data_IF_961331999228
#
_entry.id   IF_961331999228
#
_cell.length_a   1.000
_cell.length_b   1.000
_cell.length_c   1.000
_cell.angle_alpha   90.00
_cell.angle_beta   90.00
_cell.angle_gamma   90.00
#
_symmetry.space_group_name_H-M   'P 1'
#
loop_
_entity.id
_entity.type
_entity.pdbx_description
1 polymer ?
#
# COMPACT_ATOMS: atom_id res chain seq x y z
N UNK A 1 3.95 5.50 -22.78
CA UNK A 1 2.75 4.58 -23.09
C UNK A 1 2.55 4.69 -24.20
N UNK A 2 2.21 2.74 -24.58
CA UNK A 2 1.90 1.99 -25.93
C UNK A 2 0.31 2.96 -25.91
N UNK A 3 -0.39 3.54 -26.91
CA UNK A 3 -1.43 4.26 -26.64
C UNK A 3 -2.83 3.02 -27.55
N UNK A 4 -1.63 2.09 -28.01
CA UNK A 4 -2.39 0.80 -28.57
C UNK A 4 -3.16 -0.15 -27.47
N UNK A 5 -3.22 -0.20 -26.17
CA UNK A 5 -3.08 -1.18 -25.23
C UNK A 5 -4.95 -1.33 -25.63
N UNK A 6 -5.18 -2.52 -25.09
CA UNK A 6 -7.04 -2.42 -24.96
C UNK A 6 -7.41 -1.69 -23.70
N UNK A 7 -8.36 -1.62 -23.78
CA UNK A 7 -9.43 -0.83 -22.32
C UNK A 7 -8.76 -2.24 -21.32
N UNK A 8 -9.21 -2.18 -19.74
CA UNK A 8 -9.65 -3.02 -19.04
C UNK A 8 -10.01 -2.01 -18.06
N UNK A 9 -11.47 -2.71 -17.16
CA UNK A 9 -11.58 -2.68 -15.94
C UNK A 9 -11.48 -3.53 -15.35
N UNK A 10 -10.84 -3.03 -13.95
CA UNK A 10 -10.37 -4.30 -12.95
C UNK A 10 -11.50 -3.49 -11.10
N UNK A 11 -11.06 -3.67 -10.28
CA UNK A 11 -11.83 -3.69 -9.42
C UNK A 11 -13.51 -3.73 -9.10
N UNK A 12 -13.89 -3.77 -10.22
CA UNK A 12 -15.43 -3.93 -9.83
C UNK A 12 -16.10 -4.24 -8.95
N UNK A 13 -15.92 -5.17 -8.30
CA UNK A 13 -16.19 -6.32 -6.75
C UNK A 13 -14.83 -6.73 -5.98
N UNK A 14 -15.02 -6.60 -4.83
CA UNK A 14 -14.02 -7.05 -3.84
C UNK A 14 -13.48 -8.34 -4.61
N UNK A 15 -14.25 -9.26 -4.68
CA UNK A 15 -13.88 -10.77 -5.45
C UNK A 15 -13.78 -10.31 -6.69
N UNK A 16 -13.53 -9.52 -7.47
CA UNK A 16 -12.34 -8.79 -8.66
C UNK A 16 -11.28 -8.49 -8.88
N UNK A 17 -11.06 -8.52 -7.19
CA UNK A 17 -9.91 -7.85 -6.74
C UNK A 17 -9.57 -8.94 -5.38
N UNK A 18 -8.64 -9.94 -5.24
CA UNK A 18 -8.15 -10.51 -4.67
C UNK A 18 -6.86 -10.35 -3.85
N UNK A 19 -6.47 -10.78 -2.63
CA UNK A 19 -5.30 -9.97 -2.48
C UNK A 19 -4.87 -11.33 -1.00
N UNK A 20 -3.88 -12.08 -1.17
CA UNK A 20 -3.64 -13.01 -0.08
C UNK A 20 -1.95 -12.74 0.58
N UNK A 21 -1.61 -12.35 1.71
CA UNK A 21 -0.39 -12.01 2.23
C UNK A 21 0.46 -13.41 1.98
N UNK A 22 1.50 -13.15 1.11
CA UNK A 22 2.21 -14.55 1.37
C UNK A 22 3.18 -13.96 2.94
N UNK A 23 3.19 -15.02 3.25
CA UNK A 23 3.77 -15.19 4.82
C UNK A 23 4.86 -16.85 4.88
N UNK A 24 6.06 -16.71 6.25
CA UNK A 24 6.72 -17.79 6.21
C UNK A 24 8.23 -17.54 5.24
N UNK A 25 9.14 -18.64 5.16
CA UNK A 25 10.42 -18.49 4.81
C UNK A 25 10.44 -19.29 3.94
N UNK A 26 10.34 -20.72 4.48
CA UNK A 26 10.12 -22.05 3.38
C UNK A 26 9.46 -23.14 3.55
N UNK A 27 8.09 -23.57 2.48
CA UNK A 27 8.10 -22.47 1.37
C UNK A 27 6.82 -21.49 1.80
N UNK A 28 6.94 -19.99 1.02
CA UNK A 28 6.26 -19.15 1.87
C UNK A 28 4.66 -19.39 0.86
N UNK A 29 4.11 -19.17 2.15
CA UNK A 29 2.68 -19.50 1.59
C UNK A 29 1.51 -18.57 1.75
N UNK A 30 0.39 -18.23 1.05
CA UNK A 30 -0.80 -17.56 0.83
C UNK A 30 -1.37 -17.72 2.23
N UNK A 31 -1.95 -16.75 2.45
CA UNK A 31 -2.48 -17.08 3.88
C UNK A 31 -3.57 -17.38 3.53
N UNK A 32 -4.42 -18.11 3.70
CA UNK A 32 -5.84 -18.72 3.22
C UNK A 32 -7.14 -17.80 4.40
N UNK A 33 -8.11 -17.58 2.97
CA UNK A 33 -9.43 -17.05 3.90
C UNK A 33 -10.14 -17.87 4.86
N UNK A 34 -10.72 -17.13 5.26
CA UNK A 34 -11.78 -17.46 6.40
C UNK A 34 -12.89 -16.80 6.38
N UNK A 35 -14.15 -17.40 5.83
CA UNK A 35 -15.30 -16.93 5.86
C UNK A 35 -15.96 -16.64 7.39
N UNK A 36 -15.85 -17.74 8.69
CA UNK A 36 -16.28 -17.54 10.05
C UNK A 36 -14.79 -17.24 10.58
N UNK A 37 -15.49 -16.27 12.11
CA UNK A 37 -14.31 -16.43 12.97
C UNK A 37 -14.50 -17.15 13.71
N UNK A 38 -13.19 -17.81 14.24
CA UNK A 38 -12.80 -18.64 15.26
C UNK A 38 -11.71 -18.51 16.07
N UNK A 39 -12.11 -17.80 17.70
CA UNK A 39 -11.37 -17.80 18.41
C UNK A 39 -11.38 -18.94 19.58
N UNK A 40 -10.49 -19.18 19.85
CA UNK A 40 -10.57 -20.44 20.81
C UNK A 40 -9.75 -20.47 22.07
N UNK A 41 -8.93 -19.35 22.42
CA UNK A 41 -8.28 -18.92 23.50
C UNK A 41 -6.53 -19.40 23.40
N UNK A 42 -5.84 -19.11 23.69
CA UNK A 42 -4.69 -18.65 23.19
C UNK A 42 -4.09 -18.66 25.44
N UNK A 43 -3.29 -19.60 25.75
CA UNK A 43 -2.37 -19.05 26.66
C UNK A 43 -1.15 -19.36 27.02
N UNK A 44 -0.39 -17.99 27.39
CA UNK A 44 1.22 -18.00 27.15
C UNK A 44 2.15 -17.31 26.60
N UNK A 45 1.48 -16.59 25.46
CA UNK A 45 2.04 -15.02 24.76
C UNK A 45 1.62 -14.04 24.91
N UNK A 46 2.08 -12.86 24.57
CA UNK A 46 1.88 -11.64 24.67
C UNK A 46 0.79 -11.41 23.56
N UNK A 47 1.28 -11.77 22.32
CA UNK A 47 0.22 -11.54 21.30
C UNK A 47 -0.29 -12.83 20.58
N UNK A 48 -1.85 -12.86 20.38
CA UNK A 48 -2.46 -13.69 19.45
C UNK A 48 -2.26 -13.15 18.00
N UNK A 49 -1.95 -14.44 16.95
CA UNK A 49 -1.71 -14.13 15.95
C UNK A 49 -3.14 -14.66 15.40
N UNK A 50 -4.02 -13.80 14.31
CA UNK A 50 -5.21 -14.22 13.53
C UNK A 50 -4.80 -14.25 12.47
N UNK A 51 -5.72 -15.25 11.65
CA UNK A 51 -5.47 -14.73 9.77
C UNK A 51 -7.14 -13.64 10.04
N UNK A 52 -6.91 -12.09 9.70
CA UNK A 52 -8.06 -11.50 9.10
C UNK A 52 -8.22 -11.88 7.68
N UNK A 53 -9.28 -11.80 7.39
CA UNK A 53 -10.07 -11.78 5.99
C UNK A 53 -11.04 -10.34 6.08
N UNK A 54 -10.80 -10.13 4.85
CA UNK A 54 -11.59 -8.47 4.71
C UNK A 54 -12.20 -8.30 3.45
N UNK A 55 -13.18 -7.88 3.37
CA UNK A 55 -14.24 -7.12 1.81
C UNK A 55 -14.72 -5.53 2.06
N UNK A 56 -13.86 -5.17 1.44
CA UNK A 56 -14.79 -3.20 1.30
C UNK A 56 -14.10 -2.67 2.30
N UNK A 57 -13.18 -2.93 3.27
CA UNK A 57 -12.25 -2.54 4.65
C UNK A 57 -11.15 -2.36 4.00
N UNK A 58 -10.89 -1.16 4.39
CA UNK A 58 -9.63 -0.90 4.69
C UNK A 58 -8.75 -1.51 5.72
N UNK A 59 -7.36 -1.84 6.01
CA UNK A 59 -6.63 -2.43 6.77
C UNK A 59 -6.83 -1.58 8.08
N UNK A 60 -6.56 -0.09 8.45
CA UNK A 60 -6.78 0.24 9.08
C UNK A 60 -8.21 0.68 9.76
N UNK A 61 -9.44 0.59 9.15
CA UNK A 61 -10.70 0.49 9.68
C UNK A 61 -11.27 -0.69 9.98
N UNK A 62 -10.17 -2.05 9.44
CA UNK A 62 -10.50 -3.37 10.52
C UNK A 62 -10.00 -3.33 11.08
N UNK A 63 -8.61 -3.06 11.52
CA UNK A 63 -8.36 -2.53 12.97
C UNK A 63 -8.81 -2.28 13.89
N UNK A 64 -9.39 -0.85 13.51
CA UNK A 64 -10.19 -0.46 14.57
C UNK A 64 -11.12 -0.90 14.86
N UNK A 65 -12.27 -1.47 13.87
CA UNK A 65 -13.31 -2.58 14.66
C UNK A 65 -12.61 -3.87 14.92
N UNK A 66 -11.87 -4.11 15.10
CA UNK A 66 -10.94 -5.45 15.92
C UNK A 66 -10.66 -5.03 17.06
N UNK A 67 -10.48 -3.67 17.55
CA UNK A 67 -10.01 -3.17 18.50
C UNK A 67 -11.02 -2.73 19.17
N UNK A 68 -12.14 -2.55 19.16
CA UNK A 68 -13.47 -2.34 19.23
C UNK A 68 -14.14 -3.38 19.94
N UNK A 69 -14.23 -4.04 18.99
CA UNK A 69 -15.33 -5.60 19.82
C UNK A 69 -13.83 -6.51 20.40
N UNK A 70 -12.72 -6.39 20.72
CA UNK A 70 -11.58 -7.09 21.33
C UNK A 70 -11.36 -6.42 22.86
N UNK A 71 -11.79 -5.33 22.54
CA UNK A 71 -11.64 -4.21 23.76
C UNK A 71 -10.31 -4.34 24.11
N UNK A 72 -9.45 -3.37 23.09
CA UNK A 72 -7.81 -3.61 23.16
C UNK A 72 -7.46 -2.01 22.53
N UNK A 73 -6.61 -1.44 23.03
CA UNK A 73 -5.99 -0.11 22.35
C UNK A 73 -5.66 -0.56 20.88
N UNK A 74 -6.05 0.77 19.61
CA UNK A 74 -5.29 0.60 18.25
C UNK A 74 -4.16 0.05 18.49
N UNK A 75 -3.00 0.81 19.27
CA UNK A 75 -1.75 0.59 19.49
C UNK A 75 -1.20 -1.19 19.71
N UNK A 76 -1.78 -2.00 20.23
CA UNK A 76 -1.66 -3.17 20.33
C UNK A 76 -2.37 -4.08 19.41
N UNK A 77 -2.54 -3.66 17.76
CA UNK A 77 -3.12 -4.44 17.02
C UNK A 77 -1.92 -4.15 15.80
N UNK A 78 -1.06 -4.56 15.30
CA UNK A 78 0.13 -5.06 14.17
C UNK A 78 -0.50 -6.06 12.81
N UNK A 79 0.09 -5.50 11.80
CA UNK A 79 -0.38 -5.82 10.54
C UNK A 79 1.35 -5.72 9.77
N UNK A 80 1.47 -6.50 8.85
CA UNK A 80 2.45 -6.59 8.18
C UNK A 80 2.83 -5.91 7.24
N UNK A 81 1.37 -5.08 6.75
CA UNK A 81 1.38 -4.33 5.32
C UNK A 81 -0.11 -4.47 5.43
N UNK A 82 -0.32 -2.82 4.74
CA UNK A 82 -2.03 -2.21 4.55
C UNK A 82 -2.13 -2.90 3.72
N UNK A 83 -3.43 -3.57 3.08
CA UNK A 83 -4.36 -3.76 2.00
C UNK A 83 -5.54 -3.29 1.35
N UNK A 84 -5.42 -2.98 -0.01
CA UNK A 84 -6.53 -2.40 -0.29
C UNK A 84 -8.05 -2.41 0.31
N UNK A 85 -8.57 -1.21 0.55
CA UNK A 85 -10.12 -1.12 0.79
C UNK A 85 -11.11 -1.59 -0.30
N UNK A 86 -10.96 -1.70 -1.51
CA UNK A 86 -11.86 -2.18 -2.83
C UNK A 86 -11.24 -3.59 -2.94
N UNK A 87 -11.19 -4.35 -2.28
CA UNK A 87 -10.62 -6.14 -2.57
C UNK A 87 -10.93 -6.86 -1.45
N UNK A 88 -10.97 -8.26 -1.59
CA UNK A 88 -11.03 -9.23 -0.55
C UNK A 88 -9.88 -9.79 -0.57
N UNK A 89 -9.86 -9.55 0.87
CA UNK A 89 -8.23 -9.88 1.06
C UNK A 89 -7.97 -9.99 2.65
N UNK A 90 -7.00 -11.41 2.44
CA UNK A 90 -6.39 -11.90 3.66
C UNK A 90 -4.96 -11.81 4.35
N UNK A 91 -4.99 -11.31 6.13
CA UNK A 91 -3.57 -11.48 5.77
C UNK A 91 -3.12 -11.71 7.17
N UNK A 92 -2.47 -11.29 7.95
CA UNK A 92 -2.13 -11.67 9.52
C UNK A 92 -2.15 -10.83 10.29
N UNK A 93 -2.35 -10.74 10.95
CA UNK A 93 -3.26 -9.59 12.36
C UNK A 93 -2.72 -10.40 13.74
N UNK A 94 -1.65 -9.51 13.90
CA UNK A 94 -1.41 -9.61 15.68
C UNK A 94 -2.02 -8.44 16.53
N UNK A 95 -2.53 -9.11 17.79
CA UNK A 95 -3.77 -8.25 18.78
C UNK A 95 -2.63 -8.75 20.18
N UNK A 96 -2.32 -7.62 20.41
CA UNK A 96 -1.30 -7.56 22.16
C UNK A 96 -2.94 -8.44 23.27
N UNK A 97 -2.53 -9.63 23.77
CA UNK A 97 -3.62 -10.15 24.62
C UNK A 97 -3.62 -11.65 24.46
N UNK A 98 -4.58 -11.93 25.05
CA UNK A 98 -5.26 -13.29 24.99
C UNK A 98 -6.60 -13.53 24.99
N UNK A 99 -7.47 -13.91 24.04
CA UNK A 99 -9.02 -13.50 23.40
C UNK A 99 -9.48 -15.05 23.56
N UNK A 100 -10.74 -15.14 24.20
CA UNK A 100 -11.95 -16.11 24.41
C UNK A 100 -12.96 -15.50 23.67
N UNK A 101 -13.37 -14.05 23.71
CA UNK A 101 -14.45 -13.07 23.07
C UNK A 101 -14.73 -13.83 21.60
N UNK A 102 -16.23 -13.80 21.48
CA UNK A 102 -17.01 -14.04 19.89
C UNK A 102 -16.40 -12.46 19.28
N UNK A 103 -15.93 -12.86 18.44
CA UNK A 103 -16.15 -12.09 16.97
C UNK A 103 -17.26 -11.88 15.83
N UNK A 104 -18.12 -11.14 15.64
CA UNK A 104 -18.82 -11.31 14.45
C UNK A 104 -18.66 -10.17 13.45
N UNK A 105 -18.93 -9.88 12.29
CA UNK A 105 -18.50 -9.35 11.34
C UNK A 105 -19.24 -9.45 10.18
N UNK A 106 -20.23 -9.06 9.34
CA UNK A 106 -20.38 -9.37 8.20
C UNK A 106 -19.54 -9.13 7.03
N UNK A 107 -18.41 -8.44 7.24
CA UNK A 107 -17.29 -8.53 6.08
C UNK A 107 -15.88 -8.65 6.42
N UNK A 108 -15.81 -8.92 7.62
CA UNK A 108 -14.33 -9.20 8.44
C UNK A 108 -14.61 -10.42 9.09
N UNK A 109 -13.58 -11.36 8.56
CA UNK A 109 -13.54 -12.67 9.73
C UNK A 109 -12.31 -12.76 10.69
N UNK A 110 -12.18 -13.22 11.97
CA UNK A 110 -11.06 -13.32 12.83
C UNK A 110 -10.95 -15.04 13.00
N UNK A 111 -9.74 -15.51 11.99
CA UNK A 111 -9.27 -17.00 12.75
C UNK A 111 -8.31 -16.93 13.48
N UNK A 112 -8.28 -17.24 14.92
CA UNK A 112 -7.41 -17.44 15.34
C UNK A 112 -6.26 -18.81 15.18
N UNK A 113 -4.60 -18.10 15.23
CA UNK A 113 -3.47 -19.06 15.17
C UNK A 113 -2.59 -19.55 15.83
N UNK A 114 -2.10 -18.93 16.13
CA UNK A 114 -1.49 -19.51 17.67
C UNK A 114 -0.67 -17.80 17.85
N UNK A 115 -0.23 -18.24 19.11
CA UNK A 115 0.32 -17.14 19.91
C UNK A 115 1.89 -16.64 19.81
N UNK A 116 2.86 -15.66 19.66
CA UNK A 116 4.14 -14.70 19.66
C UNK A 116 4.50 -13.98 21.13
N UNK A 117 5.91 -13.78 21.09
CA UNK A 117 5.86 -13.25 21.96
C UNK A 117 6.22 -11.30 21.62
N UNK A 118 6.50 -10.69 20.24
CA UNK A 118 6.79 -9.67 19.51
C UNK A 118 5.27 -9.51 18.66
N UNK A 119 4.84 -8.45 18.63
CA UNK A 119 4.12 -7.69 17.57
C UNK A 119 4.21 -8.37 16.22
N UNK A 120 3.79 -8.21 15.19
CA UNK A 120 3.67 -8.19 13.64
C UNK A 120 4.55 -6.83 13.05
N UNK A 121 5.85 -7.11 12.62
CA UNK A 121 6.45 -5.99 12.19
C UNK A 121 6.04 -5.37 10.31
N UNK A 122 5.47 -4.55 10.15
CA UNK A 122 5.56 -3.46 9.02
C UNK A 122 6.63 -4.22 7.89
N UNK A 123 6.32 -4.44 7.09
CA UNK A 123 7.33 -5.23 5.82
C UNK A 123 7.94 -6.65 6.04
N UNK A 124 7.61 -7.45 6.98
CA UNK A 124 7.93 -9.00 6.96
C UNK A 124 7.35 -9.83 6.14
N UNK A 125 6.50 -9.67 5.15
CA UNK A 125 5.69 -10.74 4.82
C UNK A 125 6.76 -10.58 3.42
N UNK A 126 6.59 -11.79 2.79
CA UNK A 126 7.25 -12.09 1.86
C UNK A 126 7.09 -11.72 0.17
N UNK A 127 5.72 -12.00 0.20
CA UNK A 127 4.88 -10.45 -0.90
C UNK A 127 3.35 -10.89 -0.68
N UNK A 128 2.80 -10.71 -1.68
CA UNK A 128 0.94 -10.59 -1.95
C UNK A 128 0.98 -11.61 -3.39
N UNK A 129 -0.32 -12.72 -3.30
CA UNK A 129 -1.10 -13.09 -4.11
C UNK A 129 -1.99 -12.44 -4.59
N UNK A 130 -2.35 -12.57 -5.95
CA UNK A 130 -2.93 -11.60 -6.48
C UNK A 130 -4.04 -12.34 -7.34
N UNK A 131 -4.71 -12.81 -7.19
CA UNK A 131 -5.74 -12.75 -8.35
C UNK A 131 -6.88 -12.08 -8.65
N UNK A 132 -7.08 -11.75 -9.78
CA UNK A 132 -7.60 -10.62 -10.44
C UNK A 132 -8.11 -10.56 -11.75
N UNK A 133 -9.38 -10.23 -11.72
CA UNK A 133 -10.02 -9.95 -12.99
C UNK A 133 -10.39 -8.89 -13.67
N UNK A 134 -9.98 -8.98 -15.09
CA UNK A 134 -10.08 -7.52 -15.94
C UNK A 134 -11.29 -7.60 -16.80
N UNK A 135 -12.43 -6.41 -16.84
CA UNK A 135 -13.12 -6.63 -17.76
C UNK A 135 -12.34 -5.68 -19.64
N UNK A 136 -12.54 -6.84 -20.18
CA UNK A 136 -11.76 -6.39 -21.69
C UNK A 136 -12.52 -6.89 -22.86
N UNK A 137 -12.99 -6.79 -23.68
CA UNK A 137 -13.69 -7.38 -24.86
C UNK A 137 -12.15 -7.63 -25.84
N UNK A 138 -10.84 -7.59 -25.34
CA UNK A 138 -9.93 -7.76 -26.21
C UNK A 138 -9.79 -9.60 -26.30
N UNK A 139 -9.69 -9.83 -27.30
CA UNK A 139 -9.45 -11.59 -27.10
C UNK A 139 -8.03 -11.88 -27.20
N UNK A 140 -7.32 -11.41 -27.82
CA UNK A 140 -5.99 -11.35 -27.62
C UNK A 140 -5.08 -9.95 -26.84
N UNK A 141 -4.13 -10.80 -26.03
CA UNK A 141 -3.61 -9.57 -25.05
C UNK A 141 -1.75 -9.91 -25.33
N UNK A 142 -0.56 -9.37 -25.22
CA UNK A 142 0.74 -9.31 -25.39
C UNK A 142 1.00 -9.96 -23.63
N UNK A 143 0.80 -10.98 -23.56
CA UNK A 143 1.42 -11.39 -22.07
C UNK A 143 3.03 -11.52 -21.88
N UNK A 144 3.71 -11.43 -22.87
CA UNK A 144 5.32 -11.12 -22.25
C UNK A 144 5.46 -10.00 -22.21
N UNK A 145 4.46 -9.08 -22.18
CA UNK A 145 4.70 -7.51 -21.61
C UNK A 145 4.64 -7.20 -19.78
N UNK A 146 4.35 -8.82 -19.10
CA UNK A 146 3.67 -8.66 -17.90
C UNK A 146 4.97 -9.34 -17.20
N UNK A 147 5.89 -9.81 -18.05
CA UNK A 147 7.36 -10.68 -17.96
C UNK A 147 7.82 -10.18 -16.91
N UNK A 148 8.16 -8.57 -16.91
CA UNK A 148 8.76 -7.67 -16.14
C UNK A 148 8.18 -6.28 -16.23
N UNK A 149 8.25 -6.13 -15.29
CA UNK A 149 7.86 -4.13 -15.45
C UNK A 149 8.37 -3.06 -14.78
N UNK A 150 8.61 -1.82 -14.91
CA UNK A 150 9.06 -0.73 -14.39
C UNK A 150 8.30 -1.16 -12.53
N UNK A 151 9.50 -1.18 -11.65
CA UNK A 151 8.54 -1.52 -10.06
C UNK A 151 8.24 -0.11 -9.72
N UNK A 152 7.73 1.13 -10.37
CA UNK A 152 7.08 2.38 -10.31
C UNK A 152 6.19 2.25 -8.79
N UNK A 153 5.98 2.83 -8.33
CA UNK A 153 4.18 3.47 -7.16
C UNK A 153 3.42 3.51 -8.08
N UNK A 154 2.35 2.83 -7.94
CA UNK A 154 1.37 2.73 -8.67
C UNK A 154 0.50 3.76 -8.13
N UNK A 155 -1.07 4.19 -9.04
CA UNK A 155 -1.81 5.57 -8.67
C UNK A 155 -2.54 5.30 -6.77
N UNK A 156 -2.30 4.33 -6.31
CA UNK A 156 -2.81 4.07 -4.96
C UNK A 156 -1.95 4.98 -3.92
N UNK A 157 -0.35 4.53 -4.45
CA UNK A 157 0.69 5.24 -3.25
C UNK A 157 0.70 7.26 -3.75
N UNK A 158 0.41 7.23 -5.21
CA UNK A 158 0.67 9.02 -5.56
C UNK A 158 -0.77 9.67 -4.78
N UNK A 159 -1.72 8.66 -4.73
CA UNK A 159 -3.18 9.37 -4.61
C UNK A 159 -4.09 9.44 -6.27
N UNK A 160 -5.52 9.58 -6.14
CA UNK A 160 -5.99 9.60 -7.47
C UNK A 160 -5.93 11.48 -7.84
N UNK A 161 -5.76 12.22 -7.21
CA UNK A 161 -5.75 13.40 -7.81
C UNK A 161 -3.94 14.24 -7.53
N UNK A 162 -4.27 14.49 -9.24
CA UNK A 162 -3.22 15.21 -9.51
C UNK A 162 -2.94 16.66 -8.89
N UNK A 163 -1.25 16.60 -8.07
CA UNK A 163 -1.05 17.48 -7.48
C UNK A 163 -0.89 16.93 -6.10
N UNK A 164 -2.05 16.09 -5.48
CA UNK A 164 -1.51 15.51 -4.12
C UNK A 164 -0.34 15.46 -3.57
N UNK A 165 0.08 14.78 -4.68
CA UNK A 165 1.81 14.41 -4.03
C UNK A 165 2.24 15.74 -3.62
N UNK A 166 1.85 16.89 -4.05
CA UNK A 166 2.87 17.99 -3.55
C UNK A 166 2.87 18.40 -2.30
N UNK A 167 1.71 17.72 -0.98
CA UNK A 167 1.49 18.10 0.15
C UNK A 167 3.17 17.45 0.57
N UNK A 168 3.74 16.22 0.54
CA UNK A 168 5.05 16.08 0.65
C UNK A 168 5.95 16.91 0.84
N UNK A 169 6.04 17.59 -0.53
CA UNK A 169 6.94 18.46 -1.02
C UNK A 169 6.61 19.68 -0.03
N UNK A 170 5.74 19.98 0.44
CA UNK A 170 5.74 21.72 0.71
C UNK A 170 5.99 21.18 2.15
N UNK A 171 5.66 20.29 2.81
CA UNK A 171 6.11 19.89 3.93
C UNK A 171 7.75 19.85 4.16
N UNK A 172 8.55 19.45 3.02
CA UNK A 172 9.70 19.32 3.06
C UNK A 172 10.60 20.76 2.69
N UNK A 173 10.25 21.37 2.17
CA UNK A 173 10.30 22.61 1.85
C UNK A 173 10.32 23.96 2.94
N UNK A 174 9.49 23.13 4.18
CA UNK A 174 9.40 24.10 5.64
C UNK A 174 8.29 24.81 5.13
N UNK A 175 7.18 24.49 4.42
CA UNK A 175 5.65 25.35 4.15
C UNK A 175 4.59 24.56 4.73
N UNK A 176 4.41 24.43 6.12
CA UNK A 176 3.19 23.65 6.16
C UNK A 176 2.15 24.53 6.26
N UNK A 177 2.06 25.64 5.93
CA UNK A 177 0.69 26.57 5.94
C UNK A 177 0.28 26.07 4.78
N UNK A 178 0.75 25.88 3.42
CA UNK A 178 0.46 25.86 2.54
C UNK A 178 0.43 24.17 2.14
N UNK A 179 0.70 23.31 2.85
CA UNK A 179 0.97 21.65 2.97
C UNK A 179 -0.78 21.50 2.94
N UNK A 180 -1.20 22.22 4.82
CA UNK A 180 -2.22 22.00 5.25
C UNK A 180 -3.48 22.88 4.23
N UNK A 181 -3.20 23.27 3.78
CA UNK A 181 -4.63 24.53 2.42
C UNK A 181 -4.54 23.35 1.39
N UNK A 182 -3.24 22.55 1.10
CA UNK A 182 -3.42 21.91 -0.11
C UNK A 182 -3.99 20.47 0.50
N UNK A 183 -3.74 20.16 1.43
CA UNK A 183 -5.00 18.99 2.41
C UNK A 183 -6.29 19.35 2.76
N UNK A 184 -6.21 20.28 2.80
CA UNK A 184 -8.01 20.56 3.36
C UNK A 184 -8.82 20.60 1.95
N UNK A 185 -8.56 20.90 0.49
CA UNK A 185 -8.87 20.82 -0.71
C UNK A 185 -8.77 19.40 -1.60
N UNK A 186 -7.72 19.06 -1.46
CA UNK A 186 -7.78 17.41 -1.93
C UNK A 186 -7.80 16.24 -1.13
N UNK A 187 -7.96 15.98 -0.03
CA UNK A 187 -7.77 15.20 0.79
C UNK A 187 -8.84 14.37 2.12
N UNK A 188 -9.91 15.83 2.00
CA UNK A 188 -10.92 16.23 2.79
C UNK A 188 -10.42 16.15 4.32
N UNK A 189 -11.04 17.25 5.17
CA UNK A 189 -10.60 17.72 6.40
C UNK A 189 -11.01 16.82 7.56
N UNK A 190 -11.91 16.01 7.95
CA UNK A 190 -12.05 15.41 8.77
C UNK A 190 -11.05 15.13 9.65
N UNK A 191 -9.47 14.42 9.57
CA UNK A 191 -9.12 13.64 10.36
C UNK A 191 -7.97 14.98 10.91
N UNK A 192 -7.42 15.43 9.63
CA UNK A 192 -6.87 16.90 10.15
C UNK A 192 -7.45 17.93 11.18
N UNK A 193 -8.92 18.25 10.66
CA UNK A 193 -9.74 19.32 11.65
C UNK A 193 -9.86 18.66 13.01
N UNK A 194 -10.15 17.20 13.25
CA UNK A 194 -10.47 16.79 14.38
C UNK A 194 -8.63 16.75 14.78
N UNK A 195 -8.02 17.02 14.61
CA UNK A 195 -6.68 16.53 15.15
C UNK A 195 -5.94 18.24 15.55
N UNK A 196 -6.58 19.44 14.66
CA UNK A 196 -6.41 20.82 14.87
C UNK A 196 -7.39 20.94 16.03
N UNK A 197 -8.36 20.44 16.39
CA UNK A 197 -8.96 20.55 17.35
C UNK A 197 -8.65 20.51 18.66
N UNK A 198 -8.37 19.43 18.51
CA UNK A 198 -7.18 18.37 19.87
C UNK A 198 -6.32 19.23 20.13
N UNK A 199 -5.59 19.57 19.39
CA UNK A 199 -4.12 20.50 19.40
C UNK A 199 -4.64 21.89 19.34
N UNK A 200 -5.63 22.59 20.18
CA UNK A 200 -6.15 23.80 20.54
C UNK A 200 -5.89 24.82 19.31
N UNK A 201 -6.18 24.12 17.82
CA UNK A 201 -5.85 25.30 17.05
C UNK A 201 -4.33 24.89 15.68
N UNK A 202 -3.67 24.47 16.77
CA UNK A 202 -2.48 24.44 16.27
C UNK A 202 -2.31 23.18 15.26
N UNK A 203 -1.48 23.78 13.90
CA UNK A 203 -1.24 22.35 13.37
C UNK A 203 -0.28 21.72 13.43
N UNK A 204 0.66 22.38 14.42
CA UNK A 204 2.07 21.74 14.79
C UNK A 204 1.50 20.72 15.85
N UNK A 205 0.76 20.96 16.71
CA UNK A 205 0.49 20.28 17.20
C UNK A 205 -0.37 18.61 16.71
N UNK A 206 -1.03 19.21 15.86
CA UNK A 206 -2.18 18.08 14.33
C UNK A 206 -0.97 17.04 14.16
N UNK A 207 0.45 17.94 13.53
CA UNK A 207 1.14 17.00 12.83
C UNK A 207 1.83 15.92 13.79
N UNK A 208 1.79 16.02 15.33
CA UNK A 208 2.18 15.09 15.47
C UNK A 208 0.82 14.46 16.88
N UNK A 209 -0.40 14.51 16.04
CA UNK A 209 -1.00 13.80 16.88
C UNK A 209 -1.75 12.24 16.48
N UNK A 210 -1.79 11.54 17.38
CA UNK A 210 -1.58 10.42 17.13
C UNK A 210 -2.34 9.66 16.02
N UNK A 211 -3.56 10.60 15.42
CA UNK A 211 -4.52 10.24 14.31
C UNK A 211 -4.44 10.69 13.20
N UNK A 212 -3.19 11.89 13.02
CA UNK A 212 -2.58 12.40 12.04
C UNK A 212 -1.34 11.84 11.53
N UNK A 213 -0.63 11.58 12.57
CA UNK A 213 0.90 11.19 12.11
C UNK A 213 1.37 10.50 11.28
N UNK A 214 0.37 9.40 11.24
CA UNK A 214 0.53 7.93 9.82
C UNK A 214 -0.02 8.90 9.04
N UNK A 215 -1.03 10.11 8.31
CA UNK A 215 -0.75 10.43 6.89
C UNK A 215 0.56 11.47 6.93
N UNK A 216 0.71 12.36 7.92
CA UNK A 216 1.44 13.34 7.73
C UNK A 216 3.05 12.41 7.21
N UNK A 217 3.50 11.38 7.49
CA UNK A 217 4.35 10.32 7.01
C UNK A 217 4.14 10.23 5.83
N UNK A 218 3.12 9.38 5.62
CA UNK A 218 2.87 9.27 3.62
C UNK A 218 2.59 10.09 3.28
N UNK A 219 2.27 11.48 3.70
CA UNK A 219 2.06 12.52 2.29
C UNK A 219 3.67 12.89 2.26
N UNK A 220 4.54 12.68 3.21
CA UNK A 220 6.00 12.76 2.86
C UNK A 220 6.87 11.78 2.17
N UNK A 221 5.99 10.78 2.42
CA UNK A 221 6.91 9.44 1.86
C UNK A 221 6.28 9.55 0.02
N UNK A 222 5.19 9.97 0.10
CA UNK A 222 4.47 10.06 -1.25
C UNK A 222 5.22 10.68 -2.76
N UNK A 223 5.59 12.08 -1.66
CA UNK A 223 6.60 13.01 -2.68
C UNK A 223 7.76 12.06 -2.97
N UNK A 224 8.38 11.81 -2.13
CA UNK A 224 9.36 10.93 -2.14
C UNK A 224 9.65 9.36 -3.28
N UNK A 225 8.33 8.74 -3.42
CA UNK A 225 7.52 7.94 -4.38
C UNK A 225 7.69 8.51 -5.76
N UNK A 226 7.07 9.68 -5.97
CA UNK A 226 6.85 10.27 -6.83
C UNK A 226 7.89 10.67 -7.78
N UNK A 227 9.24 11.73 -7.01
CA UNK A 227 10.45 11.46 -7.42
C UNK A 227 11.07 10.39 -7.57
N UNK A 228 10.57 9.00 -7.12
CA UNK A 228 11.67 7.92 -7.50
C UNK A 228 10.98 7.59 -9.05
N UNK A 229 10.00 7.44 -9.51
CA UNK A 229 8.93 7.37 -10.40
C UNK A 229 9.95 7.96 -11.58
N UNK A 230 10.08 9.65 -11.60
CA UNK A 230 11.00 9.92 -12.41
C UNK A 230 11.85 9.84 -12.85
N UNK A 231 12.60 9.76 -11.34
CA UNK A 231 13.87 9.12 -12.05
C UNK A 231 14.12 7.95 -12.67
N UNK A 232 13.24 6.62 -12.03
CA UNK A 232 13.38 5.50 -12.75
C UNK A 232 13.26 5.32 -14.47
N UNK A 233 11.82 6.11 -14.77
CA UNK A 233 11.67 6.62 -16.01
C UNK A 233 12.46 7.16 -16.97
N UNK A 234 13.17 8.06 -16.59
CA UNK A 234 14.33 8.75 -16.80
C UNK A 234 15.08 7.69 -17.13
N UNK A 235 15.96 6.73 -16.32
CA UNK A 235 16.87 6.00 -16.44
C UNK A 235 16.78 4.69 -17.36
N UNK A 236 15.32 4.28 -17.04
CA UNK A 236 14.75 3.02 -18.17
C UNK A 236 14.87 4.15 -19.83
N UNK A 237 14.32 5.02 -19.96
CA UNK A 237 14.88 5.95 -21.34
C UNK A 237 16.06 6.30 -21.55
N UNK A 238 16.83 6.64 -20.95
CA UNK A 238 18.36 6.12 -21.19
C UNK A 238 19.43 5.26 -21.64
N UNK A 239 18.92 4.22 -20.56
CA UNK A 239 19.76 3.36 -20.40
C UNK A 239 19.31 1.87 -20.81
N UNK A 240 17.52 1.74 -20.83
CA UNK A 240 16.62 0.67 -21.31
C UNK A 240 17.48 -0.98 -20.65
N UNK A 241 18.03 -2.04 -21.32
CA UNK A 241 17.91 -3.06 -20.56
C UNK A 241 19.39 -2.73 -19.33
N UNK A 242 19.80 -1.48 -19.26
CA UNK A 242 21.78 -1.76 -18.94
C UNK A 242 21.27 -0.37 -17.68
N UNK A 243 19.84 -0.46 -17.17
CA UNK A 243 19.62 0.21 -16.05
C UNK A 243 19.60 -0.95 -14.50
N UNK A 244 20.18 -0.26 -13.21
CA UNK A 244 20.51 -0.60 -12.66
C UNK A 244 19.74 -1.01 -12.20
N UNK A 245 19.78 -2.72 -11.21
CA UNK A 245 18.62 -3.09 -10.51
C UNK A 245 18.19 -3.01 -9.27
N UNK A 246 18.90 -1.61 -8.94
CA UNK A 246 18.64 -1.12 -7.43
C UNK A 246 18.87 0.18 -7.51
N UNK A 247 17.98 1.25 -7.61
CA UNK A 247 18.13 2.81 -7.38
C UNK A 247 17.77 3.48 -5.83
N UNK A 248 18.38 4.31 -5.69
CA UNK A 248 17.91 4.90 -4.42
C UNK A 248 16.68 5.67 -3.99
N UNK A 249 16.41 5.92 -2.89
CA UNK A 249 15.42 6.60 -2.93
C UNK A 249 15.72 8.17 -2.93
N UNK A 250 14.99 9.00 -2.96
CA UNK A 250 15.98 10.68 -2.49
C UNK A 250 15.77 10.54 -1.34
N UNK A 251 17.62 10.86 -1.08
CA UNK A 251 17.87 11.02 0.82
C UNK A 251 18.46 12.07 0.78
N UNK A 252 18.55 13.32 1.95
CA UNK A 252 19.08 14.61 1.67
C UNK A 252 20.53 14.42 2.42
N UNK A 253 20.40 13.03 3.05
CA UNK A 253 21.70 12.76 3.79
C UNK A 253 22.99 12.48 2.53
N UNK A 254 22.76 11.81 1.37
CA UNK A 254 23.94 11.58 0.86
C UNK A 254 24.09 12.29 -0.31
N UNK A 255 25.10 12.97 -0.74
CA UNK A 255 25.47 13.65 -1.48
C UNK A 255 25.07 13.38 -3.35
N UNK A 256 25.34 12.04 -3.49
CA UNK A 256 25.63 11.26 -4.28
C UNK A 256 23.90 11.28 -4.94
N UNK A 257 23.32 11.17 -3.90
CA UNK A 257 21.73 10.85 -4.33
C UNK A 257 21.34 12.17 -4.53
N UNK A 258 21.41 13.53 -3.33
CA UNK A 258 21.15 14.78 -4.13
C UNK A 258 21.39 15.07 -5.56
N UNK A 259 23.01 14.93 -6.02
CA UNK A 259 22.73 15.33 -7.25
C UNK A 259 22.38 13.97 -8.32
N UNK A 260 22.12 13.42 -8.20
CA UNK A 260 21.32 12.32 -9.08
C UNK A 260 19.92 12.62 -9.14
N UNK A 261 18.90 13.58 -8.38
CA UNK A 261 17.73 14.18 -8.27
C UNK A 261 18.01 15.43 -8.53
N UNK A 262 18.59 16.67 -8.46
CA UNK A 262 18.86 17.68 -8.53
C UNK A 262 17.93 18.54 -10.12
N UNK A 263 18.17 17.50 -10.81
CA UNK A 263 17.52 18.14 -12.42
C UNK A 263 15.87 17.83 -11.68
N UNK A 264 15.41 17.28 -10.91
CA UNK A 264 13.96 17.00 -10.75
C UNK A 264 13.23 17.56 -9.61
N UNK A 265 14.38 17.97 -8.68
CA UNK A 265 13.69 19.19 -7.43
C UNK A 265 14.95 19.32 -6.92
N UNK A 266 15.30 20.74 -6.53
CA UNK A 266 16.36 21.36 -5.81
C UNK A 266 15.57 22.37 -5.51
N UNK A 267 15.39 21.85 -4.07
CA UNK A 267 14.39 22.81 -3.18
C UNK A 267 15.77 24.00 -2.57
N UNK A 268 15.38 25.21 -2.69
CA UNK A 268 16.36 26.16 -1.83
C UNK A 268 16.63 26.56 -0.53
N UNK A 269 15.36 25.88 -0.01
CA UNK A 269 15.65 25.20 1.57
C UNK A 269 14.60 24.08 1.58
N UNK A 270 14.97 23.23 3.15
CA UNK A 270 14.62 22.04 3.62
C UNK A 270 14.26 21.96 4.83
N UNK A 271 13.10 21.15 5.50
CA UNK A 271 12.72 21.26 6.83
C UNK A 271 13.62 19.62 7.27
N UNK A 272 14.38 19.86 8.07
CA UNK A 272 14.88 18.65 8.22
C UNK A 272 14.72 17.76 9.30
N UNK A 273 14.09 17.96 10.15
CA UNK A 273 13.14 17.42 11.26
C UNK A 273 12.29 16.21 10.30
N UNK A 274 12.15 16.67 9.27
CA UNK A 274 10.98 15.60 8.56
C UNK A 274 11.70 14.37 7.92
N UNK A 275 12.83 14.30 7.97
CA UNK A 275 14.00 13.71 7.03
C UNK A 275 13.75 12.48 7.76
N UNK A 276 12.99 12.12 9.05
CA UNK A 276 13.14 11.20 10.06
C UNK A 276 11.56 10.20 9.48
N UNK A 277 11.19 10.86 8.31
CA UNK A 277 9.79 9.72 7.95
C UNK A 277 10.17 9.55 6.24
N UNK A 278 11.46 9.90 6.22
CA UNK A 278 11.91 9.21 4.52
C UNK A 278 12.14 7.72 4.34
N UNK A 279 11.57 7.27 3.38
CA UNK A 279 12.28 5.56 2.89
C UNK A 279 14.03 5.88 2.76
N UNK A 280 14.10 4.77 3.89
CA UNK A 280 16.66 5.30 3.51
C UNK A 280 16.52 3.98 2.86
N UNK A 281 15.77 2.49 2.01
CA UNK A 281 16.44 1.69 1.61
C UNK A 281 16.03 2.19 0.11
N UNK A 282 17.05 1.32 -0.64
CA UNK A 282 17.06 1.55 -2.38
C UNK A 282 16.00 0.54 -2.62
N UNK A 283 15.26 0.76 -3.91
CA UNK A 283 14.13 0.25 -4.28
C UNK A 283 14.84 -0.39 -5.94
N UNK A 284 14.67 -2.00 -5.86
CA UNK A 284 14.61 -2.41 -7.05
C UNK A 284 13.80 -1.76 -8.27
N UNK A 285 14.43 -1.41 -9.73
CA UNK A 285 13.80 -1.00 -10.79
C UNK A 285 12.99 -1.62 -11.02
N UNK A 286 13.09 -2.82 -11.85
CA UNK A 286 12.20 -3.73 -12.16
C UNK A 286 11.56 -4.76 -11.45
N UNK A 287 10.40 -5.02 -11.60
CA UNK A 287 9.36 -6.46 -10.78
C UNK A 287 9.02 -7.22 -11.77
N UNK A 288 9.62 -8.66 -11.57
CA UNK A 288 8.85 -9.88 -12.15
C UNK A 288 7.78 -10.58 -11.60
N UNK A 289 6.45 -10.93 -11.97
CA UNK A 289 5.77 -11.65 -10.97
C UNK A 289 6.24 -13.29 -11.66
N UNK A 290 6.09 -13.69 -10.38
CA UNK A 290 6.09 -15.31 -10.17
C UNK A 290 4.73 -15.67 -10.16
N UNK A 291 4.54 -16.93 -10.84
CA UNK A 291 3.29 -17.45 -10.77
C UNK A 291 2.52 -17.43 -12.14
N UNK A 292 3.29 -16.48 -12.65
CA UNK A 292 1.97 -16.29 -13.67
C UNK A 292 1.39 -16.95 -14.50
N UNK A 293 0.39 -16.34 -14.21
CA UNK A 293 -1.20 -17.27 -14.73
C UNK A 293 -2.07 -16.26 -15.61
N UNK A 294 -2.60 -16.62 -16.50
CA UNK A 294 -3.23 -15.59 -17.33
C UNK A 294 -4.29 -16.42 -18.02
N UNK A 295 -6.19 -16.40 -17.70
CA UNK A 295 -6.73 -17.32 -18.10
C UNK A 295 -7.94 -16.18 -19.22
N UNK A 296 -8.16 -16.43 -20.21
CA UNK A 296 -9.59 -15.30 -21.06
C UNK A 296 -10.51 -16.23 -20.79
N UNK A 297 -11.99 -15.35 -20.49
CA UNK A 297 -13.04 -15.92 -19.71
C UNK A 297 -13.75 -14.89 -21.12
N UNK A 298 -15.30 -15.52 -21.13
CA UNK A 298 -16.03 -14.35 -22.00
C UNK A 298 -16.22 -13.05 -21.41
N UNK A 299 -15.88 -11.64 -22.09
CA UNK A 299 -15.90 -10.49 -21.73
C UNK A 299 -15.07 -9.84 -20.64
N UNK A 300 -14.20 -11.06 -20.07
CA UNK A 300 -12.82 -10.55 -19.12
C UNK A 300 -11.76 -11.49 -19.21
N UNK A 301 -10.90 -11.43 -18.19
CA UNK A 301 -9.32 -11.85 -18.61
C UNK A 301 -8.66 -11.97 -16.67
N UNK A 302 -8.99 -13.02 -15.95
CA UNK A 302 -8.50 -13.52 -14.86
C UNK A 302 -6.93 -13.68 -15.00
N UNK A 303 -6.03 -13.09 -14.03
CA UNK A 303 -4.65 -13.26 -13.77
C UNK A 303 -4.38 -13.38 -12.43
N UNK A 304 -3.70 -14.51 -12.19
CA UNK A 304 -2.77 -15.25 -10.94
C UNK A 304 -1.51 -14.99 -11.02
N UNK A 305 -0.62 -14.35 -10.02
CA UNK A 305 0.73 -14.17 -9.84
C UNK A 305 1.02 -13.52 -8.30
N UNK A 306 2.13 -14.01 -8.04
CA UNK A 306 2.62 -13.14 -6.76
C UNK A 306 3.71 -12.14 -7.20
N UNK A 307 3.69 -10.94 -6.46
CA UNK A 307 4.38 -10.27 -6.23
C UNK A 307 5.05 -10.10 -4.76
N UNK A 308 6.63 -9.29 -4.87
CA UNK A 308 7.23 -9.27 -3.88
C UNK A 308 6.48 -7.59 -2.85
N UNK A 309 7.04 -7.50 -1.78
CA UNK A 309 6.37 -6.44 -0.81
C UNK A 309 6.89 -5.11 -1.74
N UNK A 310 5.72 -4.14 -1.54
CA UNK A 310 5.92 -2.87 -2.10
C UNK A 310 5.79 -3.13 -4.01
N UNK A 311 5.47 -3.98 -4.43
CA UNK A 311 5.51 -3.68 -5.90
C UNK A 311 3.55 -4.16 -5.89
N UNK A 312 3.12 -3.42 -7.39
CA UNK A 312 1.90 -3.02 -7.50
C UNK A 312 1.33 -3.80 -8.62
N UNK A 313 0.60 -4.78 -8.42
CA UNK A 313 -0.94 -5.21 -9.62
C UNK A 313 -1.00 -4.44 -10.54
N UNK A 314 -0.97 -3.31 -10.27
CA UNK A 314 -1.50 -2.46 -11.46
C UNK A 314 -0.37 -2.10 -12.51
N UNK A 315 0.49 -1.64 -11.91
CA UNK A 315 1.69 -1.72 -13.01
C UNK A 315 1.98 -2.72 -13.64
N UNK A 316 1.64 -4.32 -13.21
CA UNK A 316 1.96 -5.08 -14.05
C UNK A 316 0.67 -5.41 -14.58
N UNK A 317 -0.78 -4.97 -14.86
CA UNK A 317 -1.81 -5.15 -15.66
C UNK A 317 -1.42 -4.07 -16.62
N UNK A 318 -0.76 -2.93 -16.11
CA UNK A 318 -0.75 -1.50 -16.93
C UNK A 318 0.06 -2.35 -18.64
N UNK A 319 0.97 -3.01 -18.00
CA UNK A 319 1.15 -3.69 -19.30
C UNK A 319 0.93 -3.85 -20.34
N UNK A 320 -0.55 -4.54 -19.76
CA UNK A 320 -1.56 -5.43 -20.88
C UNK A 320 -3.07 -4.56 -21.19
N UNK A 321 -3.20 -3.45 -20.56
CA UNK A 321 -4.42 -3.02 -20.50
C UNK A 321 -4.06 -1.37 -20.39
N UNK A 322 -4.88 -0.49 -20.97
CA UNK A 322 -5.23 0.51 -20.85
C UNK A 322 -6.74 0.31 -19.53
N UNK A 323 -5.59 0.23 -18.28
CA UNK A 323 -6.41 0.06 -16.71
C UNK A 323 -7.23 1.50 -16.54
N UNK A 324 -8.86 1.14 -16.07
CA UNK A 324 -10.02 2.00 -15.57
C UNK A 324 -10.02 1.25 -14.38
N UNK A 325 -10.19 1.84 -12.87
CA UNK A 325 -10.89 1.56 -11.77
C UNK A 325 -12.33 1.92 -11.68
N UNK A 326 -13.12 0.68 -11.71
CA UNK A 326 -14.50 1.06 -11.43
C UNK A 326 -14.99 0.29 -10.27
N UNK A 327 -16.11 0.73 -9.66
CA UNK A 327 -16.86 0.22 -8.48
C UNK A 327 -17.94 -0.16 -9.03
N UNK A 328 -19.01 -0.97 -8.76
CA UNK A 328 -19.87 -1.12 -9.21
C UNK A 328 -20.89 -1.67 -7.99
N UNK A 329 -20.16 -1.44 -6.65
CA UNK A 329 -20.92 -1.18 -5.52
C UNK A 329 -20.41 -0.28 -4.42
N UNK A 330 -20.59 1.24 -4.13
CA UNK A 330 -19.76 1.78 -3.18
C UNK A 330 -20.16 2.16 -2.13
#
# INVERSE_FOLDING_TARGET
MNNDLPEGIYKTTPESFVVQEIVGSDPPRAVSFCDESLIRGWEGDPYTIFVLSKRRWSTEDAMKEVARQLHVGFDDISVQGLKDKQAKTSQHLGVRGNFRDAFSHPDISLVQLYGQEVPLRPGDHYGNRFDISVISDADQINLAAAKSAPNIFGPQRLGRQEGSENVGRLFLEGKPEEAIELMLTTMGAKGLTQAMQEAGGSWKGALSHPSFRFSYRFEIQKWQSYLWNKLLLEQIDKLGPAVPDLLPMWNPRNQKVLEMYRHLWNPSQLETDVFKFLIKKDRPTMVRPKDFKANKKTGSWNFTFDLPPSAYASVILSQLFRLKERHIYA
#
